data_IF_512011293481
#
_entry.id   IF_512011293481
#
_cell.length_a   1.000
_cell.length_b   1.000
_cell.length_c   1.000
_cell.angle_alpha   90.00
_cell.angle_beta   90.00
_cell.angle_gamma   90.00
#
_symmetry.space_group_name_H-M   'P 1'
#
loop_
_entity.id
_entity.type
_entity.pdbx_description
1 polymer ?
#
# COMPACT_ATOMS: atom_id res chain seq x y z
N UNK A 1 0.22 -19.03 1.70
CA UNK A 1 0.98 -18.38 1.82
C UNK A 1 1.24 -17.05 0.96
N UNK A 2 1.45 -17.92 -0.29
CA UNK A 2 1.92 -17.33 -1.77
C UNK A 2 0.76 -16.27 -1.91
N UNK A 3 -0.39 -16.50 -2.06
CA UNK A 3 -1.59 -15.93 -2.50
C UNK A 3 -1.88 -14.43 -1.77
N UNK A 4 -1.74 -14.29 -0.25
CA UNK A 4 -1.55 -13.30 0.59
C UNK A 4 0.06 -12.23 0.13
N UNK A 5 1.20 -13.15 -0.10
CA UNK A 5 1.89 -12.28 -0.69
C UNK A 5 1.71 -11.31 -2.12
N UNK A 6 1.16 -12.21 -2.70
CA UNK A 6 1.25 -11.21 -4.37
C UNK A 6 0.04 -10.27 -4.14
N UNK A 7 -1.17 -10.83 -2.34
CA UNK A 7 -2.34 -9.95 -3.09
C UNK A 7 -1.40 -8.45 -1.86
N UNK A 8 -0.02 -8.74 -1.35
CA UNK A 8 0.61 -7.36 -0.84
C UNK A 8 1.28 -6.68 -1.63
N UNK A 9 1.70 -7.09 -3.17
CA UNK A 9 2.77 -6.23 -4.23
C UNK A 9 1.73 -6.02 -4.91
N UNK A 10 0.50 -6.48 -5.04
CA UNK A 10 -0.70 -5.96 -5.99
C UNK A 10 -1.08 -4.67 -5.08
N UNK A 11 -1.27 -4.58 -3.67
CA UNK A 11 -1.09 -3.44 -2.66
C UNK A 11 -0.54 -2.46 -2.80
N UNK A 12 0.74 -2.50 -2.89
CA UNK A 12 2.21 -2.04 -3.24
C UNK A 12 2.15 -1.49 -4.23
N UNK A 13 1.71 -1.87 -5.29
CA UNK A 13 1.69 -1.11 -7.00
C UNK A 13 0.86 -0.01 -6.56
N UNK A 14 -0.97 -0.62 -5.84
CA UNK A 14 -1.90 0.84 -6.35
C UNK A 14 -1.25 1.79 -5.21
N UNK A 15 -0.46 1.57 -4.08
CA UNK A 15 -0.01 2.99 -2.79
C UNK A 15 0.78 3.46 -3.75
N UNK A 16 1.90 3.05 -4.19
CA UNK A 16 2.94 3.47 -4.79
C UNK A 16 2.73 4.60 -6.03
N UNK A 17 1.47 4.33 -6.90
CA UNK A 17 0.72 4.82 -7.73
C UNK A 17 -0.09 5.56 -7.96
N UNK A 18 -0.40 6.06 -6.60
CA UNK A 18 -1.49 6.95 -6.02
C UNK A 18 -1.68 8.08 -6.47
N UNK A 19 -0.80 8.97 -6.58
CA UNK A 19 -0.68 10.67 -6.52
C UNK A 19 -0.62 10.63 -8.68
N UNK A 20 0.03 9.90 -9.00
CA UNK A 20 0.22 9.54 -10.47
C UNK A 20 -1.23 9.20 -11.17
N UNK A 21 -1.44 8.62 -10.40
CA UNK A 21 -3.50 8.14 -11.07
C UNK A 21 -4.31 9.70 -10.74
N UNK A 22 -4.09 10.09 -10.01
CA UNK A 22 -4.51 10.90 -9.38
C UNK A 22 -4.34 12.12 -10.35
N UNK A 23 -3.20 12.24 -11.13
CA UNK A 23 -3.00 13.39 -12.11
C UNK A 23 -3.53 12.76 -12.94
N UNK A 24 -3.69 11.82 -13.74
CA UNK A 24 -4.56 10.99 -14.84
C UNK A 24 -6.06 11.64 -15.06
N UNK A 25 -6.64 12.45 -13.78
CA UNK A 25 -7.85 12.92 -13.69
C UNK A 25 -7.69 14.57 -14.59
N UNK A 26 -6.09 14.80 -14.69
CA UNK A 26 -6.32 16.10 -15.34
C UNK A 26 -6.36 17.27 -14.42
N UNK A 27 -5.51 18.44 -14.32
CA UNK A 27 -5.20 19.60 -13.66
C UNK A 27 -6.24 20.02 -13.14
N UNK A 28 -7.08 20.67 -14.21
CA UNK A 28 -8.60 21.06 -13.83
C UNK A 28 -9.72 20.06 -12.97
N UNK A 29 -9.49 19.11 -12.92
CA UNK A 29 -10.12 18.48 -12.18
C UNK A 29 -9.90 18.13 -10.96
N UNK A 30 -8.95 18.21 -10.11
CA UNK A 30 -7.77 18.30 -9.10
C UNK A 30 -8.16 18.94 -8.23
N UNK A 31 -9.79 18.81 -7.54
CA UNK A 31 -10.15 19.79 -6.86
C UNK A 31 -10.02 19.25 -5.07
N UNK A 32 -10.01 19.87 -3.65
CA UNK A 32 -10.32 19.60 -2.85
C UNK A 32 -10.69 18.04 -2.27
N UNK A 33 -12.08 18.16 -2.99
CA UNK A 33 -12.72 16.61 -2.28
C UNK A 33 -12.57 15.92 -3.48
N UNK A 34 -11.63 16.04 -4.37
CA UNK A 34 -11.09 14.36 -4.73
C UNK A 34 -9.53 14.07 -4.66
N UNK A 35 -8.77 15.22 -3.60
CA UNK A 35 -7.75 14.79 -2.83
C UNK A 35 -8.05 14.08 -1.81
N UNK A 36 -9.38 14.73 -1.00
CA UNK A 36 -9.78 13.73 0.26
C UNK A 36 -10.27 12.61 -0.43
N UNK A 37 -11.09 12.12 -1.39
CA UNK A 37 -11.66 11.00 -1.58
C UNK A 37 -9.88 10.37 -1.83
N UNK A 38 -9.22 10.38 -2.53
CA UNK A 38 -7.82 9.80 -2.81
C UNK A 38 -6.73 9.43 -1.34
N UNK A 39 -6.81 10.24 -0.85
CA UNK A 39 -6.42 10.42 0.91
C UNK A 39 -7.43 8.93 1.59
N UNK A 40 -8.45 9.04 1.43
CA UNK A 40 -9.17 7.97 2.21
C UNK A 40 -8.96 6.69 1.50
N UNK A 41 -9.18 6.96 -0.12
CA UNK A 41 -8.83 5.57 -0.55
C UNK A 41 -7.20 4.76 -0.67
N UNK A 42 -6.39 5.82 -0.52
CA UNK A 42 -4.86 5.22 -0.21
C UNK A 42 -4.83 5.05 1.47
N UNK A 43 -5.50 5.22 2.08
CA UNK A 43 -5.56 4.87 3.78
C UNK A 43 -6.01 3.26 3.69
N UNK A 44 -7.10 3.01 3.29
CA UNK A 44 -8.04 1.89 3.27
C UNK A 44 -6.90 1.05 2.80
N UNK A 45 -6.35 1.03 1.57
CA UNK A 45 -5.25 0.14 1.41
C UNK A 45 -4.49 -0.07 2.25
N UNK A 46 -3.79 0.82 2.45
CA UNK A 46 -2.44 0.94 4.14
C UNK A 46 -3.27 0.15 4.97
N UNK A 47 -4.69 -0.05 5.66
CA UNK A 47 -5.15 -0.44 6.78
C UNK A 47 -5.12 -2.55 5.90
N UNK A 48 -6.26 -2.41 4.58
CA UNK A 48 -6.10 -4.08 3.98
C UNK A 48 -4.58 -4.31 4.19
N UNK A 49 -3.30 -3.59 3.97
CA UNK A 49 -1.78 -4.20 3.84
C UNK A 49 -1.82 -5.00 5.48
N UNK A 50 -1.70 -4.09 6.13
CA UNK A 50 -1.59 -4.24 7.49
C UNK A 50 -2.14 -5.42 8.19
N UNK A 51 -3.60 -5.82 7.79
CA UNK A 51 -4.64 -6.34 8.40
C UNK A 51 -4.11 -8.13 7.70
N UNK A 52 -3.16 -7.98 6.44
CA UNK A 52 -2.94 -8.65 5.83
C UNK A 52 -1.75 -9.90 6.16
N UNK A 53 -0.68 -8.60 6.23
CA UNK A 53 0.87 -8.55 7.16
C UNK A 53 0.35 -9.50 8.63
N UNK A 54 -0.15 -8.84 9.39
CA UNK A 54 -0.35 -9.35 10.28
C UNK A 54 -1.36 -11.11 10.35
N UNK A 55 -2.11 -11.23 9.28
CA UNK A 55 -2.53 -12.94 9.10
C UNK A 55 -1.04 -13.52 8.15
N UNK A 56 -0.58 -12.54 7.81
CA UNK A 56 0.73 -13.37 7.40
C UNK A 56 1.77 -14.06 8.40
N UNK A 57 1.84 -13.49 9.52
CA UNK A 57 2.78 -13.45 10.56
C UNK A 57 1.72 -14.46 11.09
N UNK A 58 0.38 -14.31 11.66
CA UNK A 58 -0.25 -15.41 12.49
C UNK A 58 -0.33 -16.94 11.55
N UNK A 59 -0.59 -16.79 10.52
CA UNK A 59 -0.65 -18.33 9.85
C UNK A 59 0.05 -18.73 9.58
N UNK A 60 1.33 -18.12 8.92
CA UNK A 60 2.58 -19.12 8.47
C UNK A 60 3.84 -18.87 9.21
N UNK A 61 4.07 -18.62 10.42
CA UNK A 61 5.02 -18.50 11.28
C UNK A 61 6.50 -18.61 10.95
N UNK A 62 7.59 -19.97 11.01
CA UNK A 62 8.60 -19.88 10.26
C UNK A 62 8.82 -19.59 8.86
N UNK A 63 7.55 -19.81 8.16
CA UNK A 63 7.22 -20.08 6.79
C UNK A 63 7.60 -17.85 6.29
N UNK A 64 6.63 -17.82 7.65
CA UNK A 64 7.07 -16.30 6.57
C UNK A 64 8.34 -15.42 7.32
N UNK A 65 8.86 -16.17 8.45
CA UNK A 65 10.37 -15.49 9.03
C UNK A 65 11.28 -15.92 7.48
N UNK A 66 11.03 -16.99 7.00
CA UNK A 66 12.42 -17.35 5.92
C UNK A 66 11.52 -16.97 4.69
N UNK A 67 10.92 -16.41 4.16
CA UNK A 67 10.31 -15.39 3.33
C UNK A 67 10.97 -14.54 2.65
N UNK A 68 10.84 -14.72 1.31
CA UNK A 68 11.58 -13.13 0.92
C UNK A 68 11.13 -12.28 0.92
N UNK A 69 9.40 -12.00 1.20
CA UNK A 69 8.73 -11.28 1.48
C UNK A 69 9.25 -10.20 2.73
N UNK A 70 9.33 -11.13 4.12
CA UNK A 70 10.01 -11.17 5.18
C UNK A 70 11.89 -10.66 5.59
N UNK A 71 12.35 -11.17 5.05
CA UNK A 71 13.81 -11.15 4.90
C UNK A 71 14.41 -9.95 3.90
N UNK A 72 13.88 -9.30 2.67
CA UNK A 72 14.03 -8.31 2.35
C UNK A 72 13.40 -6.90 2.82
N UNK A 73 12.85 -7.00 3.77
CA UNK A 73 11.73 -6.23 4.55
C UNK A 73 10.79 -5.27 3.72
N UNK A 74 9.86 -6.42 2.93
CA UNK A 74 8.67 -5.55 2.30
C UNK A 74 8.22 -4.99 2.43
N UNK A 75 7.45 -4.87 4.32
CA UNK A 75 6.93 -3.87 4.81
C UNK A 75 7.07 -2.47 4.90
N UNK A 76 8.64 -2.33 5.29
CA UNK A 76 9.31 -0.77 5.36
C UNK A 76 9.10 -0.50 3.72
N UNK A 77 9.21 -0.88 3.09
CA UNK A 77 9.05 -0.42 1.79
C UNK A 77 7.67 0.25 1.16
N UNK A 78 6.65 -0.90 1.55
CA UNK A 78 5.44 -0.44 1.43
C UNK A 78 5.19 0.33 2.00
N UNK A 79 5.39 0.96 3.44
CA UNK A 79 5.22 1.91 4.60
C UNK A 79 5.95 2.89 3.82
N UNK A 80 7.42 3.00 3.54
CA UNK A 80 7.77 4.20 2.74
C UNK A 80 7.04 5.04 1.81
N UNK A 81 6.96 3.89 0.63
CA UNK A 81 5.71 4.59 -0.31
C UNK A 81 4.69 4.62 0.60
N UNK A 82 3.47 4.70 1.11
CA UNK A 82 2.43 5.44 1.64
C UNK A 82 2.71 6.35 1.85
N UNK A 83 3.74 6.60 3.16
CA UNK A 83 3.91 7.72 3.78
C UNK A 83 4.34 8.92 2.30
N UNK A 84 4.72 8.41 1.77
CA UNK A 84 5.78 9.10 0.52
C UNK A 84 4.88 9.89 -0.23
N UNK A 85 3.56 8.98 -0.42
CA UNK A 85 2.60 8.89 -1.41
C UNK A 85 0.94 10.17 -0.47
N UNK A 86 1.26 10.05 0.82
CA UNK A 86 0.21 10.74 1.76
C UNK A 86 1.02 12.01 1.43
N UNK A 87 2.16 12.57 2.02
CA UNK A 87 2.94 13.64 1.78
C UNK A 87 2.46 14.70 0.89
N UNK A 88 2.28 13.37 -0.13
CA UNK A 88 2.23 14.97 -1.81
C UNK A 88 0.98 15.24 -2.10
N UNK A 89 -0.11 14.24 -0.98
CA UNK A 89 -1.38 14.65 -1.17
C UNK A 89 -2.02 15.68 -0.24
N UNK A 90 -1.03 16.13 0.88
CA UNK A 90 -1.36 17.08 1.82
C UNK A 90 -0.48 18.63 1.63
#
# INVERSE_FOLDING_TARGET
MERLINSQRDIYGRIARTVENLRKAGAAKILLPLIHSTLSVLEGKWVKFQAQHDRLQAEFGEEFDRSTYNTDDFLSTVETAYIQQRTKLL
#
